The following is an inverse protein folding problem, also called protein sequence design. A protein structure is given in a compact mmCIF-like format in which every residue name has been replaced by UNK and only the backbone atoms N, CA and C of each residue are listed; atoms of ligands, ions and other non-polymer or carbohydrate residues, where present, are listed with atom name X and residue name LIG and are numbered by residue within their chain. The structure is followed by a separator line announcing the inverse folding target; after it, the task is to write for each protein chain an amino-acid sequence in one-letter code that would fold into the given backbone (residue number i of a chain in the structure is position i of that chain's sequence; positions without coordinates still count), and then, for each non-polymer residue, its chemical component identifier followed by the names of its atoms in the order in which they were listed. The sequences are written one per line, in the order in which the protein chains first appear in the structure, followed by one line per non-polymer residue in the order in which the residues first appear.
data_IF_516282170606
#
_entry.id   IF_516282170606
#
_cell.length_a   1.000
_cell.length_b   1.000
_cell.length_c   1.000
_cell.angle_alpha   90.00
_cell.angle_beta   90.00
_cell.angle_gamma   90.00
#
_symmetry.space_group_name_H-M   'P 1'
#
loop_
_entity.id
_entity.type
_entity.pdbx_description
1 polymer ?
#
# COMPACT_ATOMS: atom_id res chain seq x y z
N UNK A 1 46.11 13.74 40.63
CA UNK A 1 45.50 13.98 42.60
C UNK A 1 44.15 13.50 41.59
N UNK A 2 42.94 13.11 41.90
CA UNK A 2 42.82 11.74 42.74
C UNK A 2 42.13 10.98 41.65
N UNK A 3 42.24 9.81 41.42
CA UNK A 3 41.08 8.94 40.64
C UNK A 3 40.38 8.11 41.59
N UNK A 4 38.77 8.54 41.87
CA UNK A 4 37.75 7.06 42.11
C UNK A 4 36.63 6.60 40.86
N UNK A 5 37.42 5.68 40.49
CA UNK A 5 36.66 4.68 39.97
C UNK A 5 35.46 3.68 41.04
N UNK A 6 34.46 3.87 41.09
CA UNK A 6 33.99 3.50 41.93
C UNK A 6 32.82 2.09 41.21
N UNK A 7 33.67 0.93 42.08
CA UNK A 7 32.84 -0.64 41.72
C UNK A 7 31.65 -0.77 41.92
N UNK A 8 30.91 -1.21 40.09
CA UNK A 8 29.84 -1.55 39.94
C UNK A 8 29.31 -3.12 40.90
N UNK A 9 28.59 -3.13 41.70
CA UNK A 9 28.26 -4.09 42.72
C UNK A 9 26.72 -4.75 41.74
N UNK A 10 28.03 -5.74 40.78
CA UNK A 10 26.42 -6.95 40.60
C UNK A 10 25.88 -7.83 41.73
N UNK A 11 24.22 -7.34 41.89
CA UNK A 11 23.85 -8.46 43.01
C UNK A 11 23.37 -9.68 42.88
N UNK A 12 23.58 -10.37 42.62
CA UNK A 12 23.24 -12.23 42.62
C UNK A 12 22.19 -12.11 43.30
N UNK A 13 20.71 -12.34 42.32
CA UNK A 13 19.54 -12.80 43.15
C UNK A 13 19.74 -14.20 43.04
N UNK A 14 19.32 -14.28 44.22
CA UNK A 14 19.80 -15.61 44.81
C UNK A 14 18.96 -16.90 43.64
N UNK A 15 19.17 -17.61 44.00
CA UNK A 15 18.81 -18.63 42.91
C UNK A 15 16.98 -19.49 44.16
N UNK A 16 16.09 -19.68 42.97
CA UNK A 16 14.90 -19.26 43.34
C UNK A 16 14.46 -21.26 43.65
N UNK A 17 13.95 -21.75 44.64
CA UNK A 17 13.90 -23.01 45.15
C UNK A 17 12.74 -23.74 44.52
N UNK A 18 13.53 -25.35 43.76
CA UNK A 18 12.22 -26.05 42.99
C UNK A 18 11.48 -26.51 43.58
N UNK A 19 10.00 -25.84 43.46
CA UNK A 19 8.75 -26.17 44.49
C UNK A 19 7.86 -26.03 43.64
N UNK A 20 6.63 -27.30 43.37
CA UNK A 20 5.55 -27.25 42.36
C UNK A 20 5.16 -26.91 41.19
N UNK A 21 6.19 -27.59 40.11
CA UNK A 21 5.54 -27.63 38.54
C UNK A 21 3.93 -28.04 38.98
N UNK A 22 3.44 -27.46 38.95
CA UNK A 22 1.90 -27.47 38.54
C UNK A 22 1.98 -27.82 36.71
N UNK A 23 1.84 -29.41 36.50
CA UNK A 23 1.78 -29.19 35.17
C UNK A 23 0.86 -28.23 33.87
N UNK A 24 1.66 -27.63 33.76
CA UNK A 24 1.31 -26.57 32.51
C UNK A 24 0.59 -27.76 31.47
N UNK A 25 -0.91 -27.75 31.63
CA UNK A 25 -1.50 -28.26 30.30
C UNK A 25 -0.60 -28.16 29.16
N UNK A 26 -0.19 -28.75 28.31
CA UNK A 26 0.16 -28.28 27.22
C UNK A 26 -1.07 -27.50 26.23
N UNK A 27 -1.26 -26.20 25.77
CA UNK A 27 -2.11 -25.08 24.85
C UNK A 27 -2.39 -26.10 24.27
N UNK A 28 -3.10 -26.52 23.43
CA UNK A 28 -3.89 -27.01 22.33
C UNK A 28 -2.91 -26.75 21.13
N UNK A 29 -2.49 -27.00 20.12
CA UNK A 29 -2.17 -26.97 18.89
C UNK A 29 -2.71 -25.82 18.28
N UNK A 30 -1.82 -24.81 17.98
CA UNK A 30 -2.33 -23.48 17.14
C UNK A 30 -2.94 -23.92 15.68
N UNK A 31 -3.14 -25.12 15.32
CA UNK A 31 -3.87 -25.73 14.14
C UNK A 31 -5.27 -25.84 13.68
N UNK A 32 -5.71 -24.36 13.81
CA UNK A 32 -6.81 -24.42 12.81
C UNK A 32 -7.71 -23.10 13.17
N UNK A 33 -6.93 -21.77 13.06
CA UNK A 33 -6.77 -21.09 12.16
C UNK A 33 -7.98 -21.24 11.46
N UNK A 34 -9.28 -21.26 11.35
CA UNK A 34 -10.57 -21.41 10.42
C UNK A 34 -10.42 -19.88 9.31
N UNK A 35 -9.05 -20.80 8.39
CA UNK A 35 -9.39 -19.98 7.28
C UNK A 35 -10.71 -19.43 6.72
N UNK A 36 -11.41 -18.77 6.95
CA UNK A 36 -12.50 -18.25 6.35
C UNK A 36 -12.03 -17.96 5.17
N UNK A 37 -13.00 -18.66 3.84
CA UNK A 37 -12.51 -18.49 2.63
C UNK A 37 -13.48 -16.87 2.49
N UNK A 38 -12.77 -15.92 3.24
CA UNK A 38 -13.17 -14.06 2.27
C UNK A 38 -12.84 -14.53 0.91
N UNK A 39 -13.79 -14.28 0.43
CA UNK A 39 -14.00 -14.42 -1.17
C UNK A 39 -12.32 -13.30 -1.21
N UNK A 40 -11.71 -13.44 -1.55
CA UNK A 40 -9.89 -12.62 -1.61
C UNK A 40 -11.20 -11.40 -2.01
N UNK A 41 -11.48 -10.37 -1.35
CA UNK A 41 -11.80 -9.14 -1.98
C UNK A 41 -10.38 -8.09 -2.48
N UNK A 42 -10.25 -7.94 -3.22
CA UNK A 42 -8.75 -6.89 -4.22
C UNK A 42 -9.52 -5.83 -3.85
N UNK A 43 -8.82 -5.23 -2.62
CA UNK A 43 -8.66 -3.52 -2.73
C UNK A 43 -8.17 -2.72 -3.51
N UNK A 44 -8.55 -1.90 -4.23
CA UNK A 44 -8.06 -0.70 -5.07
C UNK A 44 -8.06 0.55 -4.54
N UNK A 45 -6.95 1.19 -3.99
CA UNK A 45 -6.41 2.06 -3.17
C UNK A 45 -6.41 3.32 -4.61
N UNK A 46 -7.08 4.19 -4.33
CA UNK A 46 -6.89 5.57 -5.71
C UNK A 46 -6.05 6.89 -4.35
N UNK A 47 -4.74 7.25 -4.61
CA UNK A 47 -3.90 8.17 -3.64
C UNK A 47 -3.98 9.83 -4.63
N UNK A 48 -4.50 10.52 -3.50
CA UNK A 48 -4.01 11.78 -3.96
C UNK A 48 -2.57 12.21 -3.59
N UNK A 49 -1.42 12.22 -4.01
CA UNK A 49 -0.01 12.38 -3.35
C UNK A 49 -0.04 13.45 -2.69
N UNK A 50 -0.56 15.18 -3.45
CA UNK A 50 -0.29 15.91 -2.76
C UNK A 50 -1.06 16.87 -1.60
N UNK A 51 -1.94 15.47 -1.43
CA UNK A 51 -2.87 15.45 0.08
C UNK A 51 -2.35 14.58 1.01
N UNK A 52 -1.28 13.91 0.80
CA UNK A 52 -0.45 12.97 1.76
C UNK A 52 0.96 13.91 2.32
N UNK A 53 1.44 13.54 3.47
CA UNK A 53 2.87 13.43 3.35
C UNK A 53 4.00 12.23 3.67
N UNK A 54 4.97 12.14 3.19
CA UNK A 54 6.04 11.06 3.13
C UNK A 54 5.91 10.21 4.36
N UNK A 55 5.73 10.32 5.82
CA UNK A 55 4.88 9.58 6.71
C UNK A 55 3.87 8.68 6.72
N UNK A 56 2.74 9.51 5.95
CA UNK A 56 1.23 9.22 5.80
C UNK A 56 1.44 8.21 4.29
N UNK A 57 2.30 8.51 3.32
CA UNK A 57 2.73 7.25 2.34
C UNK A 57 3.58 5.95 2.82
N UNK A 58 4.38 5.79 3.62
CA UNK A 58 4.89 4.88 4.42
C UNK A 58 3.96 4.02 5.20
N UNK A 59 3.43 4.89 5.98
CA UNK A 59 1.84 4.24 6.49
C UNK A 59 0.98 3.29 5.91
N UNK A 60 0.72 4.15 4.95
CA UNK A 60 -0.52 3.34 3.83
C UNK A 60 0.59 2.05 3.36
N UNK A 61 1.89 2.58 2.97
CA UNK A 61 2.72 0.93 2.66
C UNK A 61 2.48 0.11 3.29
N UNK A 62 2.90 -0.10 4.50
CA UNK A 62 2.87 -1.02 5.98
C UNK A 62 1.36 -1.38 6.55
N UNK A 63 0.44 -0.44 6.42
CA UNK A 63 -1.13 -1.01 7.01
C UNK A 63 -1.57 -1.65 5.84
N UNK A 64 -1.74 -1.47 4.44
CA UNK A 64 -2.30 -2.04 3.12
C UNK A 64 -1.69 -2.96 2.70
N UNK A 65 -0.41 -2.63 2.37
CA UNK A 65 0.70 -3.97 2.03
C UNK A 65 0.70 -3.96 0.66
N UNK A 66 0.27 -2.79 -0.40
CA UNK A 66 0.10 -3.06 -1.93
C UNK A 66 0.73 -4.34 -2.20
N UNK A 67 0.51 -4.97 -3.68
CA UNK A 67 1.30 -5.80 -4.49
C UNK A 67 1.72 -4.86 -5.20
N UNK A 68 0.87 -3.60 -5.84
CA UNK A 68 0.99 -3.17 -6.81
C UNK A 68 1.42 -1.68 -6.44
N UNK A 69 1.98 -0.79 -7.14
CA UNK A 69 2.28 0.26 -6.94
C UNK A 69 2.01 1.17 -8.40
N UNK A 70 0.91 1.99 -8.53
CA UNK A 70 0.55 1.87 -10.70
C UNK A 70 0.21 3.62 -10.21
N UNK A 71 1.90 4.18 -10.72
CA UNK A 71 1.99 5.28 -10.91
C UNK A 71 1.53 6.37 -12.27
N UNK A 72 0.37 6.86 -12.71
CA UNK A 72 -0.35 7.12 -13.47
C UNK A 72 -0.18 8.86 -13.47
N UNK A 73 1.18 9.36 -13.07
CA UNK A 73 1.54 11.05 -13.05
C UNK A 73 1.98 10.90 -14.05
N UNK A 74 2.28 12.56 -15.00
CA UNK A 74 2.97 12.44 -16.02
C UNK A 74 4.19 12.76 -15.82
N UNK A 75 4.73 13.22 -14.44
CA UNK A 75 5.90 13.23 -13.84
C UNK A 75 6.41 12.53 -12.74
N UNK A 76 6.48 11.51 -12.88
CA UNK A 76 6.40 11.20 -10.93
C UNK A 76 7.52 11.32 -10.38
N UNK A 77 7.13 12.14 -9.41
CA UNK A 77 8.22 13.03 -8.76
C UNK A 77 8.40 12.32 -7.53
N UNK A 78 9.07 10.90 -7.52
CA UNK A 78 8.92 9.94 -5.86
C UNK A 78 10.19 10.92 -4.70
N UNK A 79 10.39 11.86 -4.65
CA UNK A 79 10.76 12.72 -3.56
C UNK A 79 9.65 13.58 -3.03
N UNK A 80 8.66 13.56 -3.40
CA UNK A 80 6.77 13.58 -2.68
C UNK A 80 6.83 12.36 -1.69
N UNK A 81 7.15 11.65 -2.18
CA UNK A 81 6.33 10.52 -1.33
C UNK A 81 7.39 9.82 -0.12
N UNK A 82 8.83 9.84 -0.57
CA UNK A 82 9.84 9.98 -0.16
C UNK A 82 10.82 10.86 0.33
N UNK A 83 11.97 10.67 1.35
CA UNK A 83 13.06 11.61 1.39
C UNK A 83 14.23 11.28 -0.37
N UNK A 84 13.96 10.13 -1.11
CA UNK A 84 14.91 10.24 -2.24
C UNK A 84 14.24 9.20 -3.27
N UNK A 85 14.45 9.47 -4.31
CA UNK A 85 14.02 8.29 -5.27
C UNK A 85 14.31 6.93 -4.91
N UNK A 86 15.59 6.80 -4.79
CA UNK A 86 16.27 5.55 -3.76
C UNK A 86 15.46 5.35 -2.45
N UNK A 87 15.07 6.40 -1.67
CA UNK A 87 14.48 5.62 -0.65
C UNK A 87 12.85 5.30 -0.78
N UNK A 88 12.66 6.24 -1.67
CA UNK A 88 11.26 5.73 -2.59
C UNK A 88 10.97 4.02 -2.84
N UNK A 89 12.43 3.23 -3.34
CA UNK A 89 12.03 2.11 -4.14
C UNK A 89 12.77 0.95 -2.96
N UNK A 90 13.34 1.90 -1.43
CA UNK A 90 13.59 1.08 -0.74
C UNK A 90 12.63 0.74 0.26
N UNK A 91 11.43 1.44 0.26
CA UNK A 91 10.31 1.55 0.81
C UNK A 91 9.41 0.57 -0.15
N UNK A 92 9.21 0.28 -1.29
CA UNK A 92 8.43 -0.27 -2.17
C UNK A 92 9.05 -1.98 -2.03
N UNK A 93 10.32 -2.47 -1.79
CA UNK A 93 10.88 -3.22 -1.81
C UNK A 93 10.75 -3.87 -0.60
N UNK A 94 10.63 -3.28 0.70
CA UNK A 94 10.28 -3.44 2.58
C UNK A 94 8.67 -3.71 2.37
N UNK A 95 7.78 -3.02 1.33
CA UNK A 95 6.76 -3.72 1.17
C UNK A 95 6.48 -4.59 0.25
N UNK A 96 7.10 -5.52 -0.17
CA UNK A 96 6.75 -6.34 -1.11
C UNK A 96 6.30 -5.68 -2.04
N UNK A 97 6.46 -4.84 -3.10
CA UNK A 97 5.66 -4.43 -3.82
C UNK A 97 6.21 -3.98 -4.99
N UNK A 98 5.34 -4.12 -6.49
CA UNK A 98 6.08 -3.72 -7.87
C UNK A 98 5.58 -2.36 -8.26
N UNK A 99 6.68 -1.36 -8.59
CA UNK A 99 6.06 -0.61 -8.79
C UNK A 99 6.26 -0.52 -10.41
N UNK A 100 5.42 0.67 -11.00
CA UNK A 100 5.16 0.87 -12.42
C UNK A 100 5.00 1.92 -12.51
N UNK A 101 5.85 2.35 -13.37
CA UNK A 101 5.33 3.77 -14.00
C UNK A 101 4.68 4.01 -15.02
N UNK A 102 3.26 4.13 -15.20
CA UNK A 102 2.46 3.48 -16.12
C UNK A 102 2.53 4.57 -17.19
N UNK A 103 2.28 6.19 -17.12
CA UNK A 103 2.13 7.10 -18.07
C UNK A 103 3.90 6.95 -18.79
N UNK A 104 5.02 7.15 -18.01
CA UNK A 104 6.13 6.64 -18.52
C UNK A 104 6.07 5.56 -19.65
N UNK A 105 6.06 4.42 -19.46
CA UNK A 105 5.80 3.37 -20.52
C UNK A 105 5.16 3.59 -21.01
N UNK A 106 4.27 4.46 -21.14
CA UNK A 106 2.88 5.01 -22.19
C UNK A 106 3.37 6.05 -23.33
N UNK A 107 4.82 6.16 -22.50
CA UNK A 107 5.11 7.61 -23.58
C UNK A 107 4.52 9.25 -22.88
N UNK A 108 3.65 8.78 -22.15
CA UNK A 108 2.11 10.02 -21.99
C UNK A 108 3.31 11.25 -21.01
N UNK A 109 3.45 12.21 -21.56
CA UNK A 109 4.18 13.45 -20.54
C UNK A 109 2.80 14.35 -20.46
N UNK A 110 1.72 14.28 -20.99
CA UNK A 110 0.75 15.10 -20.28
C UNK A 110 -0.27 14.68 -20.10
N UNK A 111 -1.11 15.54 -19.29
CA UNK A 111 -2.59 14.70 -19.01
C UNK A 111 -3.48 15.16 -19.78
N UNK A 112 -3.68 16.05 -20.73
CA UNK A 112 -4.07 16.42 -22.11
C UNK A 112 -4.63 15.20 -23.17
N UNK A 113 -3.63 14.21 -23.12
CA UNK A 113 -4.08 13.23 -24.10
C UNK A 113 -5.15 12.20 -23.14
N UNK A 114 -4.72 12.36 -22.17
CA UNK A 114 -5.57 11.47 -21.09
C UNK A 114 -6.71 11.69 -20.75
N UNK A 115 -7.01 13.13 -20.77
CA UNK A 115 -8.41 13.27 -20.54
C UNK A 115 -9.68 13.57 -21.70
N UNK A 116 -8.56 13.54 -22.75
CA UNK A 116 -9.38 13.14 -24.25
C UNK A 116 -9.78 11.89 -24.43
N UNK A 117 -8.82 11.35 -23.88
CA UNK A 117 -9.24 8.98 -24.41
C UNK A 117 -9.03 8.77 -22.81
N UNK A 118 -10.07 8.76 -21.90
CA UNK A 118 -9.34 7.96 -20.51
C UNK A 118 -10.06 6.55 -20.98
N UNK A 119 -10.11 5.57 -21.75
CA UNK A 119 -9.96 4.37 -22.35
C UNK A 119 -8.87 3.83 -22.45
N UNK A 120 -7.60 5.04 -23.02
CA UNK A 120 -6.76 4.46 -23.38
C UNK A 120 -5.73 4.04 -22.05
N UNK A 121 -5.64 4.90 -20.81
CA UNK A 121 -4.72 4.49 -20.37
C UNK A 121 -5.71 3.38 -18.95
N UNK A 122 -6.84 2.74 -19.62
CA UNK A 122 -7.50 1.68 -19.07
C UNK A 122 -7.31 0.72 -19.80
N UNK A 123 -7.21 0.95 -20.89
CA UNK A 123 -6.87 -0.53 -21.34
C UNK A 123 -5.20 -1.15 -21.29
N UNK A 124 -4.61 0.30 -21.20
CA UNK A 124 -3.06 -0.17 -20.41
C UNK A 124 -3.07 -1.19 -19.36
N UNK A 125 -4.06 -0.49 -18.37
CA UNK A 125 -3.91 -0.86 -17.04
C UNK A 125 -4.60 -2.72 -16.99
N UNK A 126 -5.28 -3.08 -17.73
CA UNK A 126 -5.70 -4.02 -18.22
C UNK A 126 -5.03 -4.76 -18.59
N UNK A 127 -4.46 -3.88 -19.41
CA UNK A 127 -3.01 -5.05 -20.37
C UNK A 127 -2.20 -5.59 -19.35
N UNK A 128 -1.68 -4.47 -18.23
CA UNK A 128 -0.75 -4.59 -17.20
C UNK A 128 -0.99 -5.83 -16.39
N UNK A 129 -2.18 -6.21 -16.07
CA UNK A 129 -2.97 -6.58 -14.96
C UNK A 129 -3.12 -8.14 -14.94
N UNK A 130 -4.06 -8.37 -16.75
CA UNK A 130 -4.57 -9.55 -17.23
C UNK A 130 -3.94 -10.84 -17.10
N UNK A 131 -2.34 -10.73 -17.15
CA UNK A 131 -1.32 -11.89 -17.33
C UNK A 131 -0.59 -12.08 -15.81
N UNK A 132 -0.83 -11.35 -14.94
CA UNK A 132 -0.27 -11.12 -13.43
C UNK A 132 -0.81 -12.23 -12.81
N UNK A 133 -0.08 -12.78 -12.30
CA UNK A 133 0.02 -13.69 -11.00
C UNK A 133 -0.58 -13.34 -9.97
N UNK A 134 0.03 -12.02 -9.52
CA UNK A 134 -0.17 -11.26 -7.92
C UNK A 134 -1.48 -10.45 -8.46
N UNK A 135 -2.37 -11.11 -7.66
CA UNK A 135 -3.53 -10.19 -7.69
C UNK A 135 -2.96 -9.10 -6.21
N UNK A 136 -4.09 -8.16 -6.00
CA UNK A 136 -4.08 -6.66 -5.52
C UNK A 136 -3.34 -6.62 -3.85
N UNK A 137 -3.55 -5.98 -3.23
CA UNK A 137 -3.86 -4.66 -3.16
C UNK A 137 -3.25 -4.22 -4.93
N UNK A 138 -3.76 -3.38 -4.84
CA UNK A 138 -3.73 -2.11 -5.77
C UNK A 138 -3.68 -0.63 -5.83
N UNK A 139 -2.37 0.11 -5.75
CA UNK A 139 -2.33 1.36 -5.31
C UNK A 139 -1.79 1.89 -6.37
N UNK A 140 -3.54 2.88 -6.51
CA UNK A 140 -3.17 4.17 -7.86
C UNK A 140 -2.43 5.40 -7.27
N UNK A 141 -1.52 5.85 -8.01
CA UNK A 141 -0.64 7.22 -7.41
C UNK A 141 -1.27 8.62 -8.65
N UNK A 142 -2.16 9.21 -7.96
CA UNK A 142 -2.34 10.47 -8.80
C UNK A 142 -1.99 11.53 -7.92
N UNK A 143 -1.51 13.06 -9.02
CA UNK A 143 -0.91 14.05 -8.92
C UNK A 143 -1.98 15.09 -9.46
N UNK A 144 -2.82 14.58 -10.38
CA UNK A 144 -4.34 15.32 -10.94
C UNK A 144 -5.71 14.92 -10.86
N UNK A 145 -6.54 15.88 -9.80
CA UNK A 145 -7.65 15.63 -9.56
C UNK A 145 -8.89 15.56 -10.44
N UNK A 146 -8.61 15.83 -11.43
CA UNK A 146 -9.27 15.80 -12.83
C UNK A 146 -8.91 13.85 -13.04
N UNK A 147 -8.17 13.59 -13.22
CA UNK A 147 -7.44 12.14 -13.39
C UNK A 147 -8.14 10.66 -12.67
N UNK A 148 -7.92 11.41 -11.41
CA UNK A 148 -8.48 10.41 -10.29
C UNK A 148 -9.90 10.49 -10.17
N UNK A 149 -10.92 11.88 -10.67
CA UNK A 149 -12.23 11.74 -10.75
C UNK A 149 -12.89 10.86 -11.91
N UNK A 150 -11.75 10.93 -13.26
CA UNK A 150 -12.16 10.21 -14.09
C UNK A 150 -11.98 8.55 -14.12
N UNK A 151 -11.00 8.07 -12.94
CA UNK A 151 -10.43 7.01 -12.81
C UNK A 151 -11.46 6.30 -12.13
N UNK A 152 -12.46 6.49 -10.80
CA UNK A 152 -13.81 6.49 -10.45
C UNK A 152 -14.57 5.78 -11.10
N UNK A 153 -14.77 6.16 -12.68
CA UNK A 153 -15.62 5.70 -13.79
C UNK A 153 -14.78 4.90 -14.67
N UNK A 154 -13.13 4.80 -14.95
CA UNK A 154 -12.63 3.89 -16.03
C UNK A 154 -12.48 2.50 -14.87
N UNK A 155 -11.64 2.87 -13.68
CA UNK A 155 -11.22 1.82 -13.26
C UNK A 155 -11.87 0.47 -13.02
N UNK A 156 -13.23 0.76 -12.66
CA UNK A 156 -13.89 -0.77 -12.03
C UNK A 156 -14.30 -1.21 -13.60
N UNK A 157 -14.72 -0.77 -14.66
CA UNK A 157 -14.85 -1.59 -15.59
C UNK A 157 -13.63 -1.93 -16.25
N UNK A 158 -12.58 -1.79 -16.11
CA UNK A 158 -11.22 -2.71 -16.63
C UNK A 158 -10.64 -3.21 -15.63
N UNK A 159 -10.95 -3.38 -14.26
CA UNK A 159 -10.21 -3.92 -13.05
C UNK A 159 -10.76 -5.27 -12.77
N UNK A 160 -12.07 -4.80 -12.44
CA UNK A 160 -13.05 -5.76 -12.47
C UNK A 160 -13.09 -7.31 -12.95
N UNK A 161 -13.34 -7.53 -14.19
CA UNK A 161 -12.62 -8.32 -14.80
C UNK A 161 -11.62 -9.20 -14.67
N UNK A 162 -10.37 -8.62 -14.32
CA UNK A 162 -8.89 -9.08 -13.99
C UNK A 162 -9.47 -9.80 -13.06
N UNK A 163 -9.48 -8.98 -11.59
CA UNK A 163 -9.48 -9.46 -10.35
C UNK A 163 -10.75 -9.94 -10.07
N UNK A 164 -12.05 -10.05 -10.20
CA UNK A 164 -13.15 -10.35 -10.50
C UNK A 164 -14.12 -9.28 -9.58
N UNK A 165 -15.16 -9.96 -9.31
CA UNK A 165 -16.87 -8.89 -8.82
C UNK A 165 -16.69 -8.33 -7.88
N UNK A 166 -15.57 -8.65 -6.93
CA UNK A 166 -15.31 -8.46 -5.33
C UNK A 166 -14.71 -7.34 -5.43
N UNK A 167 -14.18 -6.35 -6.03
CA UNK A 167 -13.14 -5.23 -5.93
C UNK A 167 -13.68 -4.29 -5.21
N UNK A 168 -13.38 -3.98 -4.20
CA UNK A 168 -13.46 -2.68 -3.53
C UNK A 168 -12.76 -1.54 -3.98
N UNK A 169 -13.14 -0.35 -4.06
CA UNK A 169 -12.62 0.94 -4.52
C UNK A 169 -12.13 1.55 -2.87
N UNK A 170 -11.05 2.49 -2.48
CA UNK A 170 -11.39 2.76 -1.68
C UNK A 170 -10.00 4.56 -1.58
N UNK A 171 -10.57 5.48 -2.03
CA UNK A 171 -9.93 6.85 -2.17
C UNK A 171 -8.90 7.19 -0.20
N UNK A 172 -7.56 7.64 -0.70
CA UNK A 172 -7.05 7.95 0.40
C UNK A 172 -6.21 9.35 0.34
N UNK A 173 -6.54 9.78 0.99
CA UNK A 173 -6.20 12.08 0.91
C UNK A 173 -7.76 12.32 0.86
N UNK A 174 -7.33 13.95 1.50
CA UNK A 174 -8.07 14.61 1.61
C UNK A 174 -8.76 15.10 0.48
N UNK A 175 -9.71 14.33 -0.12
CA UNK A 175 -10.54 14.82 -1.32
C UNK A 175 -12.31 15.16 -0.46
N UNK A 176 -12.57 16.04 -0.79
CA UNK A 176 -13.48 16.72 -0.67
C UNK A 176 -14.27 16.28 -1.62
N UNK A 177 -15.13 14.63 -2.01
CA UNK A 177 -15.94 14.61 -2.62
C UNK A 177 -17.45 15.30 -2.16
N UNK A 178 -17.32 16.23 -3.20
CA UNK A 178 -18.45 17.49 -3.28
C UNK A 178 -20.08 16.40 -3.89
N UNK A 179 -20.23 15.74 -2.64
CA UNK A 179 -21.25 14.23 -2.49
C UNK A 179 -22.85 15.50 -2.63
N UNK A 180 -22.28 16.05 -4.32
CA UNK A 180 -24.19 16.22 -4.48
C UNK A 180 -24.96 14.82 -4.24
N UNK A 181 -26.14 15.36 -3.05
CA UNK A 181 -27.13 14.70 -2.83
C UNK A 181 -27.57 14.03 -3.91
N UNK A 182 -28.30 13.04 -4.58
CA UNK A 182 -28.63 12.10 -6.04
C UNK A 182 -30.53 13.44 -5.76
N UNK A 183 -30.50 14.08 -6.78
CA UNK A 183 -31.76 15.00 -7.17
C UNK A 183 -32.62 14.01 -7.56
#
# INVERSE_FOLDING_TARGET
MTDRSAPLHLRLVAAREPGDEKAVKPLPPRDKQLSFPYPETSTVFLVYIDSIGKEEFARILGDYAPRWIIDVRAVPRLDTIAASRLSAFTLFERAKASYVDLFGRLGIKSYRSVESNPAFWGNAVFDLLKDTEKKGPYLFLFDNEQLLRAADDVLPDVIMPVIGKTARFAHIGRFELDRRPPG
#
